data_IF_926207322151
#
_entry.id   IF_926207322151
#
_cell.length_a   1.000
_cell.length_b   1.000
_cell.length_c   1.000
_cell.angle_alpha   90.00
_cell.angle_beta   90.00
_cell.angle_gamma   90.00
#
_symmetry.space_group_name_H-M   'P 1'
#
loop_
_entity.id
_entity.type
_entity.pdbx_description
1 polymer ?
#
# COMPACT_ATOMS: atom_id res chain seq x y z
N UNK A 1 -19.44 -45.72 -70.49
CA UNK A 1 -19.45 -45.11 -69.83
C UNK A 1 -18.55 -45.24 -68.78
N UNK A 2 -18.64 -43.80 -67.92
CA UNK A 2 -17.29 -43.22 -67.24
C UNK A 2 -18.45 -42.09 -66.23
N UNK A 3 -19.07 -42.52 -64.98
CA UNK A 3 -18.97 -41.89 -63.65
C UNK A 3 -18.11 -41.11 -63.19
N UNK A 4 -18.07 -40.00 -63.40
CA UNK A 4 -17.67 -38.60 -63.04
C UNK A 4 -18.06 -38.43 -61.37
N UNK A 5 -17.13 -39.34 -60.31
CA UNK A 5 -17.59 -38.81 -58.96
C UNK A 5 -17.23 -37.38 -58.36
N UNK A 6 -18.25 -36.51 -58.97
CA UNK A 6 -17.52 -35.03 -58.39
C UNK A 6 -17.42 -35.41 -56.90
N UNK A 7 -16.26 -35.10 -56.42
CA UNK A 7 -15.87 -34.65 -55.27
C UNK A 7 -16.13 -33.15 -54.98
N UNK A 8 -17.14 -33.22 -54.28
CA UNK A 8 -17.08 -31.27 -53.47
C UNK A 8 -16.66 -31.27 -52.45
N UNK A 9 -15.19 -30.41 -52.90
CA UNK A 9 -14.24 -29.94 -51.72
C UNK A 9 -14.58 -28.73 -51.64
N UNK A 10 -15.43 -29.21 -50.27
CA UNK A 10 -15.54 -28.34 -49.27
C UNK A 10 -14.70 -27.34 -49.11
N UNK A 11 -14.58 -25.76 -49.60
CA UNK A 11 -13.36 -24.72 -48.92
C UNK A 11 -13.96 -23.62 -48.01
N UNK A 12 -13.73 -23.55 -46.54
CA UNK A 12 -14.17 -22.51 -45.65
C UNK A 12 -13.98 -21.89 -46.37
N UNK A 13 -15.01 -21.05 -46.33
CA UNK A 13 -15.00 -19.35 -46.92
C UNK A 13 -14.65 -18.97 -45.81
N UNK A 14 -14.13 -18.34 -45.08
CA UNK A 14 -13.67 -17.39 -44.18
C UNK A 14 -14.33 -15.75 -44.87
N UNK A 15 -15.32 -15.92 -44.10
CA UNK A 15 -16.47 -14.41 -44.82
C UNK A 15 -16.03 -12.85 -44.18
N UNK A 16 -14.68 -13.67 -43.42
CA UNK A 16 -14.14 -12.18 -42.70
C UNK A 16 -12.71 -11.93 -43.54
N UNK A 17 -12.86 -12.34 -44.55
CA UNK A 17 -11.18 -12.31 -45.46
C UNK A 17 -9.80 -12.25 -44.85
N UNK A 18 -9.91 -13.12 -43.84
CA UNK A 18 -8.70 -13.18 -43.38
C UNK A 18 -8.11 -12.30 -42.36
N UNK A 19 -9.23 -11.39 -42.20
CA UNK A 19 -9.59 -10.30 -41.05
C UNK A 19 -9.44 -10.80 -39.46
N UNK A 20 -9.60 -11.75 -39.65
CA UNK A 20 -9.49 -12.96 -37.71
C UNK A 20 -8.53 -12.78 -37.67
N UNK A 21 -7.72 -13.61 -38.48
CA UNK A 21 -5.73 -13.68 -38.27
C UNK A 21 -5.54 -13.08 -38.16
N UNK A 22 -5.50 -11.75 -38.46
CA UNK A 22 -4.92 -10.31 -38.55
C UNK A 22 -4.74 -10.56 -36.93
N UNK A 23 -6.24 -10.08 -36.02
CA UNK A 23 -6.70 -9.80 -35.14
C UNK A 23 -6.11 -10.82 -33.76
N UNK A 24 -5.73 -12.00 -34.53
CA UNK A 24 -5.42 -13.09 -33.44
C UNK A 24 -3.35 -12.75 -33.37
N UNK A 25 -2.94 -12.35 -33.83
CA UNK A 25 -1.98 -11.61 -34.10
C UNK A 25 -1.51 -10.40 -33.19
N UNK A 26 -2.26 -9.66 -32.32
CA UNK A 26 -1.94 -8.66 -32.19
C UNK A 26 -2.20 -8.20 -31.20
N UNK A 27 -1.78 -8.99 -30.15
CA UNK A 27 -2.10 -8.36 -28.72
C UNK A 27 -1.56 -7.07 -27.95
N UNK A 28 -2.31 -5.94 -28.07
CA UNK A 28 -1.81 -4.54 -28.11
C UNK A 28 -1.38 -4.61 -26.71
N UNK A 29 0.31 -4.03 -26.75
CA UNK A 29 0.77 -3.70 -26.03
C UNK A 29 0.24 -2.50 -24.64
N UNK A 30 0.48 -3.39 -23.67
CA UNK A 30 0.26 -2.26 -22.33
C UNK A 30 -0.40 -0.50 -22.24
N UNK A 31 1.35 -0.19 -23.12
CA UNK A 31 0.95 1.19 -23.07
C UNK A 31 0.05 1.87 -24.50
N UNK A 32 -0.42 0.75 -25.62
CA UNK A 32 -1.53 1.14 -26.80
C UNK A 32 -2.68 1.31 -25.76
N UNK A 33 -2.80 0.34 -25.13
CA UNK A 33 -4.19 0.95 -24.52
C UNK A 33 -4.18 1.75 -23.68
N UNK A 34 -2.95 2.00 -22.80
CA UNK A 34 -3.52 3.52 -22.29
C UNK A 34 -3.87 4.67 -22.99
N UNK A 35 -3.19 4.75 -24.22
CA UNK A 35 -3.49 5.65 -25.04
C UNK A 35 -5.08 5.71 -25.54
N UNK A 36 -5.65 4.68 -25.19
CA UNK A 36 -7.02 4.37 -25.61
C UNK A 36 -7.95 4.44 -24.78
N UNK A 37 -7.53 4.62 -23.22
CA UNK A 37 -8.44 4.95 -21.98
C UNK A 37 -8.43 6.81 -21.90
N UNK A 38 -8.53 7.27 -22.51
CA UNK A 38 -9.09 9.01 -23.27
C UNK A 38 -8.27 9.75 -21.44
N UNK A 39 -9.08 10.76 -21.39
CA UNK A 39 -8.71 11.54 -20.72
C UNK A 39 -9.01 11.26 -18.70
N UNK A 40 -9.15 10.14 -18.72
CA UNK A 40 -9.79 9.64 -17.49
C UNK A 40 -7.94 8.53 -16.76
N UNK A 41 -7.51 8.60 -17.75
CA UNK A 41 -6.24 7.87 -17.43
C UNK A 41 -5.16 8.81 -16.64
N UNK A 42 -4.93 9.38 -16.75
CA UNK A 42 -4.73 10.09 -16.56
C UNK A 42 -4.33 10.26 -15.12
N UNK A 43 -5.47 10.71 -14.72
CA UNK A 43 -5.41 11.25 -12.78
C UNK A 43 -5.03 9.58 -12.36
N UNK A 44 -5.69 8.30 -13.03
CA UNK A 44 -5.80 7.10 -12.32
C UNK A 44 -4.15 6.98 -12.58
N UNK A 45 -3.30 7.42 -13.18
CA UNK A 45 -2.06 6.66 -13.33
C UNK A 45 -1.22 7.80 -12.53
N UNK A 46 -2.00 8.97 -12.35
CA UNK A 46 -1.23 9.72 -11.34
C UNK A 46 -1.32 9.07 -9.61
N UNK A 47 -2.80 8.70 -9.07
CA UNK A 47 -2.71 7.77 -7.86
C UNK A 47 -1.26 6.48 -8.17
N UNK A 48 -1.81 6.24 -8.96
CA UNK A 48 -0.77 4.69 -9.27
C UNK A 48 0.47 5.28 -9.02
N UNK A 49 1.29 5.96 -9.30
CA UNK A 49 2.41 6.06 -9.63
C UNK A 49 2.78 6.92 -7.88
N UNK A 50 2.11 7.59 -7.89
CA UNK A 50 2.04 8.08 -6.66
C UNK A 50 1.93 7.27 -5.21
N UNK A 51 1.12 6.03 -5.11
CA UNK A 51 0.86 4.94 -4.00
C UNK A 51 1.94 4.33 -4.17
N UNK A 52 2.47 3.95 -5.45
CA UNK A 52 3.36 2.38 -5.83
C UNK A 52 4.99 3.37 -4.70
N UNK A 53 5.21 4.66 -5.11
CA UNK A 53 6.28 5.29 -4.64
C UNK A 53 6.72 5.60 -3.16
N UNK A 54 5.28 5.73 -2.66
CA UNK A 54 5.11 5.38 -0.91
C UNK A 54 4.84 4.51 -0.61
N UNK A 55 4.78 3.74 -1.03
CA UNK A 55 4.62 1.69 -0.87
C UNK A 55 5.85 1.28 -0.73
N UNK A 56 6.81 1.81 -1.54
CA UNK A 56 8.09 1.53 -1.74
C UNK A 56 9.07 2.19 -0.84
N UNK A 57 8.75 3.25 -0.51
CA UNK A 57 9.47 4.04 0.19
C UNK A 57 8.99 3.30 2.24
N UNK A 58 8.13 3.45 1.97
CA UNK A 58 7.91 2.72 3.03
C UNK A 58 7.67 1.65 3.47
N UNK A 59 7.58 0.65 2.65
CA UNK A 59 8.45 -0.83 2.78
C UNK A 59 10.03 -0.89 2.98
N UNK A 60 10.49 -0.02 2.50
CA UNK A 60 11.65 0.09 2.87
C UNK A 60 12.33 0.74 3.95
N UNK A 61 11.48 1.92 4.32
CA UNK A 61 11.77 2.40 5.69
C UNK A 61 11.09 1.46 6.91
N UNK A 62 10.28 0.77 6.54
CA UNK A 62 9.55 0.01 7.81
C UNK A 62 10.27 -1.40 8.20
N UNK A 63 10.77 -1.56 6.99
CA UNK A 63 11.50 -3.00 6.98
C UNK A 63 13.25 -3.07 7.39
N UNK A 64 13.52 -1.56 7.66
CA UNK A 64 14.93 -1.71 7.89
C UNK A 64 15.37 -1.38 9.04
N UNK A 65 13.83 -1.07 10.26
CA UNK A 65 13.70 -1.55 11.52
C UNK A 65 13.52 -2.69 12.02
N UNK A 66 15.02 -3.16 12.73
CA UNK A 66 15.16 -4.43 12.93
C UNK A 66 14.76 -4.46 14.48
N UNK A 67 14.16 -5.55 14.27
CA UNK A 67 13.45 -5.92 15.84
C UNK A 67 14.07 -6.80 16.91
N UNK A 68 13.97 -5.96 17.94
CA UNK A 68 15.33 -6.81 19.09
C UNK A 68 14.41 -8.29 19.45
N UNK A 69 15.86 -9.01 19.12
CA UNK A 69 16.00 -10.53 19.27
C UNK A 69 16.54 -10.59 20.54
N UNK A 70 16.63 -10.70 21.89
CA UNK A 70 16.96 -10.94 22.86
C UNK A 70 16.57 -10.08 24.48
N UNK A 71 16.40 -10.52 25.46
CA UNK A 71 16.42 -9.88 27.06
C UNK A 71 16.75 -8.86 26.44
N UNK A 72 15.69 -7.72 26.67
CA UNK A 72 15.37 -6.40 26.91
C UNK A 72 16.34 -6.32 28.61
N UNK A 73 17.16 -5.37 27.92
CA UNK A 73 18.44 -5.16 28.96
C UNK A 73 18.46 -3.61 28.80
N UNK A 74 19.16 -2.68 30.06
CA UNK A 74 19.38 -1.32 29.77
C UNK A 74 20.77 -1.27 29.21
N UNK A 75 22.01 -2.34 29.57
CA UNK A 75 23.08 -1.92 28.54
C UNK A 75 22.89 -2.86 27.57
N UNK A 76 21.98 -3.21 26.58
CA UNK A 76 21.96 -3.78 25.10
C UNK A 76 21.51 -2.28 23.88
N UNK A 77 22.41 -3.01 23.00
CA UNK A 77 22.18 -1.82 21.65
C UNK A 77 21.48 -2.29 20.83
N UNK A 78 20.56 -1.71 20.62
CA UNK A 78 18.89 -1.52 19.87
C UNK A 78 19.21 -0.66 18.97
N UNK A 79 18.38 -0.95 17.82
CA UNK A 79 18.49 -0.07 16.25
C UNK A 79 17.16 0.50 16.34
N UNK A 80 17.28 1.96 16.03
CA UNK A 80 16.24 2.25 15.60
C UNK A 80 15.20 3.27 16.45
N UNK A 81 14.29 2.67 16.58
CA UNK A 81 12.95 3.19 17.52
C UNK A 81 13.38 2.79 19.00
N UNK A 82 13.48 1.64 19.45
CA UNK A 82 14.00 0.49 20.21
C UNK A 82 15.39 1.25 21.19
N UNK A 83 15.99 1.74 20.41
CA UNK A 83 17.45 2.76 21.17
C UNK A 83 17.24 3.89 21.65
N UNK A 84 15.88 4.68 20.99
CA UNK A 84 15.71 6.04 21.85
C UNK A 84 14.80 5.43 22.76
N UNK A 85 13.68 4.28 22.77
CA UNK A 85 13.12 4.47 24.77
C UNK A 85 13.87 3.62 25.21
N UNK A 86 15.14 2.87 25.03
CA UNK A 86 16.19 2.57 26.04
C UNK A 86 17.20 3.89 26.51
N UNK A 87 17.21 4.46 25.91
CA UNK A 87 18.09 6.20 25.96
C UNK A 87 16.92 7.03 27.21
N UNK A 88 16.19 7.20 27.03
CA UNK A 88 15.16 8.12 27.68
C UNK A 88 14.98 7.35 28.78
N UNK A 89 14.70 5.72 28.79
CA UNK A 89 14.60 5.09 30.14
C UNK A 89 15.95 5.13 31.09
N UNK A 90 17.32 5.44 30.23
CA UNK A 90 18.25 5.38 30.97
C UNK A 90 18.48 6.81 31.40
N UNK A 91 18.17 7.99 30.97
CA UNK A 91 18.49 9.34 31.35
C UNK A 91 16.81 9.60 32.61
N UNK A 92 16.09 8.92 32.17
CA UNK A 92 15.05 8.97 33.72
C UNK A 92 15.38 8.16 34.88
N UNK A 93 16.33 7.33 34.94
CA UNK A 93 16.56 6.49 36.07
C UNK A 93 15.96 7.21 37.58
N UNK A 94 16.58 8.19 37.54
CA UNK A 94 16.14 9.00 39.13
C UNK A 94 14.81 9.11 39.42
N UNK A 95 14.07 8.81 38.52
CA UNK A 95 12.51 9.60 38.42
C UNK A 95 11.18 8.89 38.77
N UNK A 96 10.36 8.99 39.39
CA UNK A 96 9.71 7.77 39.35
C UNK A 96 9.30 7.13 38.11
N UNK A 97 8.80 5.74 38.43
CA UNK A 97 8.02 4.63 37.54
C UNK A 97 7.20 5.30 36.35
N UNK A 98 6.21 5.60 37.20
CA UNK A 98 5.11 6.74 36.70
C UNK A 98 5.22 7.61 35.88
N UNK A 99 6.18 8.26 35.95
CA UNK A 99 6.70 9.55 34.83
C UNK A 99 7.20 8.98 33.97
N UNK A 100 8.33 7.78 34.26
CA UNK A 100 8.90 7.19 32.96
C UNK A 100 8.36 6.26 32.19
N UNK A 101 6.75 5.58 32.25
CA UNK A 101 5.80 4.70 31.55
C UNK A 101 5.26 6.19 30.67
N UNK A 102 5.12 7.38 31.15
CA UNK A 102 4.64 8.66 30.33
C UNK A 102 5.14 8.88 29.46
N UNK A 103 6.16 9.19 29.71
CA UNK A 103 7.34 9.23 28.48
C UNK A 103 7.48 8.89 27.64
N UNK A 104 7.18 6.95 27.88
CA UNK A 104 7.99 6.22 27.14
C UNK A 104 6.41 5.75 25.78
N UNK A 105 5.13 6.15 26.73
CA UNK A 105 3.93 5.86 25.73
C UNK A 105 3.98 7.26 24.86
N UNK A 106 4.26 8.76 25.32
CA UNK A 106 4.29 9.52 24.49
C UNK A 106 5.27 9.39 22.77
N UNK A 107 6.61 8.60 23.59
CA UNK A 107 7.88 8.68 22.14
C UNK A 107 6.90 7.56 21.51
N UNK A 108 6.55 6.68 21.85
CA UNK A 108 5.82 5.86 21.09
C UNK A 108 4.83 6.24 20.32
N UNK A 109 4.15 7.28 20.46
CA UNK A 109 2.54 7.49 19.77
C UNK A 109 3.48 8.54 18.91
N UNK A 110 4.70 9.18 19.03
CA UNK A 110 5.15 10.06 18.48
C UNK A 110 6.20 9.22 17.16
N UNK A 111 6.31 8.02 17.24
CA UNK A 111 7.17 7.29 16.43
C UNK A 111 5.84 6.40 15.16
N UNK A 112 5.04 6.07 16.32
CA UNK A 112 3.99 5.71 15.11
C UNK A 112 3.54 7.06 14.45
N UNK A 113 3.00 8.17 14.92
CA UNK A 113 2.48 9.11 13.60
C UNK A 113 3.47 9.45 12.84
N UNK A 114 4.84 9.70 12.57
CA UNK A 114 5.86 9.61 11.77
C UNK A 114 5.86 8.28 11.21
N UNK A 115 5.42 6.99 11.52
CA UNK A 115 5.86 5.71 10.78
C UNK A 115 4.17 5.86 9.68
N UNK A 116 3.10 6.20 10.47
CA UNK A 116 2.16 6.26 9.69
C UNK A 116 2.14 7.26 8.43
N UNK A 117 2.85 8.32 8.43
CA UNK A 117 2.49 9.47 7.71
C UNK A 117 2.85 8.52 6.26
N UNK A 118 1.43 8.72 5.12
CA UNK A 118 1.96 8.72 3.94
C UNK A 118 0.65 7.36 3.82
N UNK A 119 0.92 6.55 4.75
CA UNK A 119 0.27 4.78 4.46
C UNK A 119 -1.44 5.14 4.50
N UNK A 120 -2.21 6.34 4.96
CA UNK A 120 -3.25 6.66 4.29
C UNK A 120 -3.72 7.01 2.89
N UNK A 121 -2.53 7.52 2.31
CA UNK A 121 -2.81 7.95 0.82
C UNK A 121 -2.84 6.74 0.06
N UNK A 122 -2.03 5.46 0.16
CA UNK A 122 -2.30 4.29 -0.65
C UNK A 122 -3.56 4.04 -0.22
N UNK A 123 -4.33 3.94 1.40
CA UNK A 123 -5.75 3.35 1.02
C UNK A 123 -6.59 4.19 0.39
N UNK A 124 -6.69 5.82 0.41
CA UNK A 124 -7.39 6.57 -0.46
C UNK A 124 -7.62 5.93 -1.84
N UNK A 125 -6.01 5.93 -2.81
CA UNK A 125 -5.62 5.66 -3.64
C UNK A 125 -6.24 4.52 -4.30
N UNK A 126 -6.20 3.55 -3.39
CA UNK A 126 -6.98 1.81 -3.56
C UNK A 126 -8.53 2.30 -3.03
N UNK A 127 -9.26 3.38 -3.02
CA UNK A 127 -10.13 3.72 -2.30
C UNK A 127 -11.12 4.57 -4.16
N UNK A 128 -10.57 5.35 -4.16
CA UNK A 128 -10.55 6.17 -5.58
C UNK A 128 -10.55 6.03 -6.80
N UNK A 129 -9.02 4.33 -7.22
CA UNK A 129 -9.23 4.19 -8.49
C UNK A 129 -9.89 3.53 -9.15
N UNK A 130 -10.65 2.71 -8.45
CA UNK A 130 -11.93 1.84 -9.36
C UNK A 130 -13.14 2.94 -9.70
N UNK A 131 -13.21 4.13 -8.29
CA UNK A 131 -14.29 5.09 -8.55
C UNK A 131 -14.35 6.48 -10.12
N UNK A 132 -12.84 6.47 -9.93
CA UNK A 132 -12.21 7.19 -11.44
C UNK A 132 -12.66 6.10 -12.47
N UNK A 133 -12.01 4.89 -12.63
CA UNK A 133 -12.42 3.86 -13.64
C UNK A 133 -13.81 4.18 -14.06
N UNK A 134 -14.89 3.74 -13.29
CA UNK A 134 -16.48 3.62 -13.42
C UNK A 134 -16.41 5.10 -13.56
N UNK A 135 -15.95 6.12 -13.35
CA UNK A 135 -16.45 7.83 -13.82
C UNK A 135 -15.78 7.58 -15.15
N UNK A 136 -14.82 7.01 -15.97
CA UNK A 136 -14.32 6.94 -17.36
C UNK A 136 -15.23 6.37 -18.01
N UNK A 137 -15.66 4.76 -17.70
CA UNK A 137 -17.11 4.24 -18.26
C UNK A 137 -18.38 4.92 -18.52
N UNK A 138 -18.63 5.89 -17.34
CA UNK A 138 -19.54 6.80 -17.29
C UNK A 138 -19.61 7.73 -18.42
N UNK A 139 -18.52 8.66 -18.83
CA UNK A 139 -18.38 9.43 -19.58
C UNK A 139 -18.38 8.83 -21.12
N UNK A 140 -16.92 8.05 -20.88
CA UNK A 140 -17.15 7.26 -22.36
C UNK A 140 -18.36 6.70 -23.07
N UNK A 141 -19.73 6.34 -22.01
CA UNK A 141 -20.68 6.27 -22.42
C UNK A 141 -21.85 7.03 -22.94
N UNK A 142 -21.46 8.42 -22.13
CA UNK A 142 -22.16 9.59 -22.72
C UNK A 142 -22.07 9.72 -24.26
N UNK A 143 -20.49 9.69 -24.09
CA UNK A 143 -19.62 10.16 -25.21
C UNK A 143 -20.56 9.28 -26.63
N UNK A 144 -20.50 8.14 -26.39
CA UNK A 144 -20.96 7.15 -27.50
C UNK A 144 -22.31 7.27 -27.47
N UNK A 145 -23.54 7.82 -26.81
CA UNK A 145 -24.76 8.25 -27.10
C UNK A 145 -24.91 9.29 -27.57
N UNK A 146 -24.22 10.30 -27.34
CA UNK A 146 -24.08 11.88 -28.32
C UNK A 146 -23.62 11.72 -29.66
N UNK A 147 -22.99 10.04 -29.60
CA UNK A 147 -22.56 10.65 -31.17
C UNK A 147 -23.74 9.86 -31.81
N UNK A 148 -24.37 8.75 -31.14
CA UNK A 148 -25.39 8.25 -32.14
C UNK A 148 -26.97 9.08 -32.07
N UNK A 149 -27.41 10.22 -31.31
CA UNK A 149 -27.95 10.41 -31.32
C UNK A 149 -27.88 11.62 -32.56
N UNK A 150 -26.39 12.28 -32.29
CA UNK A 150 -26.13 13.73 -33.39
C UNK A 150 -25.78 13.07 -34.94
N UNK A 151 -25.40 12.23 -34.82
CA UNK A 151 -25.71 11.41 -36.32
C UNK A 151 -26.37 10.34 -36.95
N UNK A 152 -26.88 10.49 -37.86
CA UNK A 152 -28.04 9.53 -38.80
C UNK A 152 -27.55 8.52 -38.55
N UNK A 153 -26.24 8.68 -39.05
CA UNK A 153 -25.27 7.09 -39.15
C UNK A 153 -24.28 7.10 -38.71
N UNK A 154 -24.17 6.71 -37.32
CA UNK A 154 -22.33 6.59 -36.67
C UNK A 154 -21.67 5.36 -37.06
N UNK A 155 -20.46 5.97 -37.36
CA UNK A 155 -19.22 4.69 -37.95
C UNK A 155 -19.04 3.72 -36.76
N UNK A 156 -19.46 2.75 -37.10
CA UNK A 156 -19.33 1.32 -36.31
C UNK A 156 -17.72 1.16 -35.54
N UNK A 157 -17.24 2.13 -35.92
CA UNK A 157 -15.68 2.00 -35.68
C UNK A 157 -15.49 2.89 -34.36
N UNK A 158 -16.16 4.12 -34.56
CA UNK A 158 -15.89 5.13 -33.65
C UNK A 158 -16.74 5.14 -32.11
N UNK A 159 -18.19 3.95 -32.49
CA UNK A 159 -19.10 3.49 -31.50
C UNK A 159 -18.09 2.23 -30.96
N UNK A 160 -17.57 1.50 -31.08
CA UNK A 160 -16.19 0.47 -30.72
C UNK A 160 -15.44 1.16 -30.02
N UNK A 161 -14.57 2.27 -30.30
CA UNK A 161 -13.45 2.92 -29.95
C UNK A 161 -14.09 3.78 -28.59
N UNK A 162 -15.39 4.28 -28.18
CA UNK A 162 -15.92 5.23 -27.13
C UNK A 162 -16.15 3.62 -26.20
N UNK A 163 -16.56 2.83 -26.72
CA UNK A 163 -17.01 1.82 -25.53
C UNK A 163 -15.53 0.92 -25.26
N UNK A 164 -14.83 0.74 -25.79
CA UNK A 164 -13.28 0.31 -25.82
C UNK A 164 -12.92 1.45 -24.70
N UNK A 165 -12.58 2.89 -25.23
CA UNK A 165 -12.32 3.74 -23.96
C UNK A 165 -12.29 3.39 -22.92
N UNK A 166 -14.21 3.07 -22.60
CA UNK A 166 -14.64 3.14 -21.22
C UNK A 166 -13.95 1.69 -20.66
N UNK A 167 -14.02 0.82 -21.27
CA UNK A 167 -13.44 -0.48 -20.53
C UNK A 167 -12.05 -0.27 -20.16
N UNK A 168 -11.62 0.30 -20.83
CA UNK A 168 -9.93 0.03 -20.72
C UNK A 168 -9.66 1.12 -19.24
N UNK A 169 -10.55 2.13 -19.27
CA UNK A 169 -10.64 3.13 -17.79
C UNK A 169 -10.56 2.13 -16.47
N UNK A 170 -11.80 1.17 -16.48
CA UNK A 170 -11.79 0.51 -15.79
C UNK A 170 -11.08 -0.23 -15.07
N UNK A 171 -10.41 -0.97 -16.71
CA UNK A 171 -9.38 -2.23 -16.04
C UNK A 171 -7.86 -1.92 -15.52
N UNK A 172 -7.55 -0.19 -15.76
CA UNK A 172 -6.67 0.41 -15.02
C UNK A 172 -6.97 0.69 -13.88
N UNK A 173 -8.09 1.46 -13.70
CA UNK A 173 -8.50 1.73 -12.32
C UNK A 173 -8.40 0.19 -11.22
N UNK A 174 -8.94 -0.88 -11.65
CA UNK A 174 -8.37 -1.64 -10.65
C UNK A 174 -7.47 -2.14 -10.62
N UNK A 175 -6.43 -2.41 -11.46
CA UNK A 175 -5.02 -2.51 -11.75
C UNK A 175 -3.96 -1.89 -10.97
N UNK A 176 -4.60 -0.64 -11.11
CA UNK A 176 -4.35 0.18 -9.73
C UNK A 176 -4.73 -0.14 -7.95
N UNK A 177 -5.65 -0.11 -8.16
CA UNK A 177 -6.51 -0.39 -7.02
C UNK A 177 -5.95 -1.76 -6.09
N UNK A 178 -5.82 -2.69 -6.71
CA UNK A 178 -5.53 -3.89 -6.43
C UNK A 178 -3.96 -4.42 -5.13
N UNK A 179 -3.21 -3.34 -5.81
CA UNK A 179 -1.79 -3.58 -5.42
C UNK A 179 -2.16 -2.84 -4.07
N UNK A 180 -2.41 -1.31 -4.81
CA UNK A 180 -2.47 -0.41 -3.83
C UNK A 180 -3.14 -0.71 -1.98
N UNK A 181 -4.04 -1.79 -2.16
CA UNK A 181 -4.77 -2.05 -1.12
C UNK A 181 -4.20 -2.94 -0.75
N UNK A 182 -3.41 -4.31 -1.16
CA UNK A 182 -2.19 -5.13 -0.84
C UNK A 182 -1.20 -4.38 -0.06
N UNK A 183 -0.72 -3.35 -0.40
CA UNK A 183 0.38 -2.43 -0.24
C UNK A 183 0.20 -2.39 1.56
N UNK A 184 -1.01 -1.55 1.22
CA UNK A 184 -1.84 -0.94 2.59
C UNK A 184 -2.08 -1.66 3.75
N UNK A 185 -2.67 -3.14 3.06
CA UNK A 185 -2.81 -3.77 4.36
C UNK A 185 -1.75 -4.31 4.89
N UNK A 186 -0.74 -4.87 4.05
CA UNK A 186 0.51 -5.41 4.99
C UNK A 186 1.55 -4.23 5.40
N UNK A 187 1.55 -3.55 5.36
CA UNK A 187 2.14 -2.08 5.47
C UNK A 187 1.44 -1.50 7.04
N UNK A 188 0.58 -1.53 6.72
CA UNK A 188 -0.70 -1.30 8.33
C UNK A 188 -0.16 -2.49 9.25
N UNK A 189 -0.53 -3.90 8.66
CA UNK A 189 -0.20 -5.06 9.78
C UNK A 189 1.00 -4.82 10.36
N UNK A 190 2.47 -5.02 9.43
CA UNK A 190 3.34 -4.11 10.02
C UNK A 190 3.98 -3.37 11.16
N UNK A 191 3.11 -2.63 10.98
CA UNK A 191 3.33 -1.43 11.46
C UNK A 191 2.68 -1.05 12.88
N UNK A 192 1.60 -2.26 12.88
CA UNK A 192 0.97 -2.18 14.32
C UNK A 192 1.81 -3.37 15.28
N UNK A 193 2.10 -4.48 14.44
CA UNK A 193 3.08 -5.30 15.10
C UNK A 193 4.25 -4.40 15.77
N UNK A 194 5.06 -3.98 14.69
CA UNK A 194 6.06 -2.94 15.22
C UNK A 194 5.70 -1.94 16.52
N UNK A 195 4.57 -1.45 16.71
CA UNK A 195 4.11 -0.78 17.85
C UNK A 195 4.27 -1.65 19.21
N UNK A 196 3.19 -2.72 18.87
CA UNK A 196 3.04 -3.59 19.86
C UNK A 196 4.21 -3.96 20.83
N UNK A 197 5.24 -4.11 19.61
CA UNK A 197 6.50 -4.44 19.92
C UNK A 197 7.28 -3.51 20.84
N UNK A 198 7.39 -2.23 20.06
CA UNK A 198 7.75 -0.61 20.95
C UNK A 198 6.75 -1.10 22.59
N UNK A 199 5.73 -1.04 22.76
CA UNK A 199 4.94 -0.77 23.93
C UNK A 199 5.14 -1.91 25.08
N UNK A 200 5.27 -3.29 24.41
CA UNK A 200 5.70 -4.54 25.43
C UNK A 200 7.27 -4.16 25.92
N UNK A 201 8.08 -3.62 25.11
CA UNK A 201 9.63 -2.90 25.13
C UNK A 201 9.51 -2.27 25.91
N UNK A 202 8.89 -1.32 26.11
CA UNK A 202 8.58 0.20 27.25
C UNK A 202 8.24 -0.49 28.85
N UNK A 203 7.41 -1.56 28.52
CA UNK A 203 6.50 -2.43 29.83
C UNK A 203 8.10 -2.84 30.45
N UNK A 204 8.34 -3.78 29.59
CA UNK A 204 9.55 -4.33 30.39
C UNK A 204 10.95 -3.56 31.01
N UNK A 205 10.96 -2.55 30.20
CA UNK A 205 12.11 -1.25 30.90
C UNK A 205 11.91 -0.88 31.86
N UNK A 206 10.15 -0.28 32.26
CA UNK A 206 9.32 0.17 33.39
C UNK A 206 9.40 -0.57 34.63
N UNK A 207 9.35 -2.13 34.53
CA UNK A 207 9.19 -2.99 35.57
C UNK A 207 10.94 -3.35 35.96
N UNK A 208 11.49 -3.27 34.91
CA UNK A 208 13.17 -3.55 35.43
C UNK A 208 13.33 -2.39 36.67
N UNK A 209 12.94 -1.04 36.09
CA UNK A 209 13.37 -0.18 37.35
C UNK A 209 12.52 -0.30 38.19
N UNK A 210 11.07 -0.94 38.42
CA UNK A 210 10.53 -1.43 39.79
C UNK A 210 11.22 -2.26 40.45
N UNK A 211 12.05 -2.77 39.97
CA UNK A 211 12.78 -4.67 40.67
C UNK A 211 14.20 -3.82 40.73
N UNK A 212 14.74 -2.97 40.58
CA UNK A 212 16.02 -2.27 40.99
C UNK A 212 15.27 -1.88 42.43
N UNK A 213 16.78 -3.07 43.12
CA UNK A 213 16.75 -2.66 44.92
C UNK A 213 16.41 -1.31 44.89
N UNK A 214 15.13 -0.23 45.58
CA UNK A 214 15.50 0.88 47.19
C UNK A 214 16.91 0.63 47.80
N UNK A 215 17.76 -0.41 47.66
CA UNK A 215 18.75 -0.50 48.64
C UNK A 215 20.17 0.43 48.70
N UNK A 216 19.18 1.55 48.28
CA UNK A 216 21.01 2.67 48.00
C UNK A 216 20.37 4.06 48.85
N UNK A 217 19.32 4.16 49.12
CA UNK A 217 19.18 5.22 50.19
C UNK A 217 18.83 4.81 51.37
N UNK A 218 18.97 3.79 51.60
CA UNK A 218 18.85 3.12 53.56
C UNK A 218 19.68 2.80 53.89
N UNK A 219 21.11 2.65 53.23
CA UNK A 219 22.37 2.37 53.79
C UNK A 219 23.09 3.41 54.11
N UNK A 220 22.75 4.91 53.45
CA UNK A 220 23.42 6.07 54.57
C UNK A 220 22.82 6.34 55.41
N UNK A 221 21.30 6.57 55.88
CA UNK A 221 20.63 6.94 56.71
C UNK A 221 20.68 6.23 58.04
N UNK A 222 21.19 4.62 57.58
CA UNK A 222 21.75 4.39 59.07
C UNK A 222 22.93 4.38 59.53
N UNK A 223 24.01 5.29 59.26
CA UNK A 223 25.33 5.50 59.18
C UNK A 223 25.34 7.25 60.38
N UNK A 224 24.23 8.03 60.05
CA UNK A 224 24.93 8.79 60.51
C UNK A 224 23.68 9.12 62.22
N UNK A 225 23.49 8.05 62.22
CA UNK A 225 22.49 7.49 63.42
C UNK A 225 23.42 6.86 64.92
N UNK A 226 24.80 6.15 64.34
CA UNK A 226 25.77 5.39 64.96
C UNK A 226 26.48 6.06 65.64
N UNK A 227 26.89 7.67 65.39
CA UNK A 227 27.99 8.23 65.89
C UNK A 227 27.13 9.83 66.23
N UNK A 228 26.26 9.50 66.82
CA UNK A 228 25.73 10.54 68.04
C UNK A 228 25.71 10.06 69.82
#
# INVERSE_FOLDING_TARGET
>A
LASSSGSSVLIPLDPSLGKALVIEGSDPTLWEEMQKGGIWIYPILFFAVASILIALFKSFQVLRIPFPHGPVTLAGNFGGPFELLRKTAQGYRGKKPEILEEILYEIIIDCQARLEKGIPLIAITAAIAPLLGLLGTVTGMIDVFRQITNFANPENSELARGISEALVTTKFGLITAIPSLIAHALLSRRLQGLVSKMEGFSARLVHLKKEAPKDLGSSIEKKDESTG
#
